data_IF_057763466810
#
_entry.id   IF_057763466810
#
_cell.length_a   1.000
_cell.length_b   1.000
_cell.length_c   1.000
_cell.angle_alpha   90.00
_cell.angle_beta   90.00
_cell.angle_gamma   90.00
#
_symmetry.space_group_name_H-M   'P 1'
#
loop_
_entity.id
_entity.type
_entity.pdbx_description
1 polymer ?
#
# COMPACT_ATOMS: atom_id res chain seq x y z
N UNK A 1 -32.81 62.31 -45.87
CA UNK A 1 -32.95 61.37 -44.33
C UNK A 1 -32.60 60.02 -44.20
N UNK A 2 -31.62 60.03 -43.27
CA UNK A 2 -31.04 58.69 -43.36
C UNK A 2 -31.60 57.90 -42.74
N UNK A 3 -31.15 56.26 -43.03
CA UNK A 3 -31.43 55.35 -42.26
C UNK A 3 -30.12 54.38 -41.23
N UNK A 4 -30.33 54.73 -40.28
CA UNK A 4 -29.37 54.26 -39.02
C UNK A 4 -29.82 53.44 -38.10
N UNK A 5 -30.27 52.67 -38.19
CA UNK A 5 -30.83 51.55 -36.69
C UNK A 5 -30.08 50.63 -36.71
N UNK A 6 -29.41 50.10 -37.90
CA UNK A 6 -29.18 48.84 -38.32
C UNK A 6 -27.43 48.68 -37.77
N UNK A 7 -26.63 50.01 -37.79
CA UNK A 7 -25.22 49.77 -37.20
C UNK A 7 -24.98 49.71 -35.29
N UNK A 8 -26.22 50.28 -35.39
CA UNK A 8 -26.29 50.17 -33.50
C UNK A 8 -26.40 49.13 -32.72
N UNK A 9 -27.62 48.34 -33.50
CA UNK A 9 -27.95 47.04 -32.95
C UNK A 9 -26.74 45.95 -33.00
N UNK A 10 -25.92 46.30 -34.13
CA UNK A 10 -24.54 45.20 -34.68
C UNK A 10 -23.30 45.72 -33.01
N UNK A 11 -22.93 47.10 -32.98
CA UNK A 11 -22.45 47.42 -32.02
C UNK A 11 -22.81 46.78 -30.41
N UNK A 12 -24.37 46.84 -30.26
CA UNK A 12 -24.71 46.22 -29.30
C UNK A 12 -24.11 44.92 -28.91
N UNK A 13 -24.19 44.14 -29.55
CA UNK A 13 -24.06 42.23 -29.95
C UNK A 13 -22.84 42.18 -29.88
N UNK A 14 -21.67 42.88 -30.54
CA UNK A 14 -20.32 42.97 -29.93
C UNK A 14 -19.82 43.31 -28.51
N UNK A 15 -20.45 44.24 -28.15
CA UNK A 15 -20.10 44.54 -26.41
C UNK A 15 -20.78 43.34 -25.66
N UNK A 16 -21.60 42.70 -26.34
CA UNK A 16 -22.35 41.53 -25.09
C UNK A 16 -21.04 40.39 -25.25
N UNK A 17 -20.46 40.09 -26.38
CA UNK A 17 -19.81 38.87 -26.54
C UNK A 17 -17.99 39.31 -25.81
N UNK A 18 -18.04 40.64 -25.49
CA UNK A 18 -17.04 41.01 -24.15
C UNK A 18 -16.45 40.47 -23.05
N UNK A 19 -18.36 40.44 -22.60
CA UNK A 19 -18.80 39.63 -21.18
C UNK A 19 -18.86 38.23 -20.90
N UNK A 20 -18.19 37.79 -22.21
CA UNK A 20 -17.91 36.49 -21.31
C UNK A 20 -16.63 36.16 -20.06
N UNK A 21 -17.52 36.78 -19.00
CA UNK A 21 -16.80 36.30 -17.98
C UNK A 21 -15.98 35.07 -17.46
N UNK A 22 -14.96 35.41 -16.89
CA UNK A 22 -14.02 34.69 -16.44
C UNK A 22 -15.08 33.81 -15.67
N UNK A 23 -15.23 32.48 -15.97
CA UNK A 23 -15.85 31.53 -15.31
C UNK A 23 -15.09 31.00 -14.34
N UNK A 24 -15.55 31.01 -13.01
CA UNK A 24 -14.70 31.44 -11.76
C UNK A 24 -14.10 30.02 -12.30
N UNK A 25 -12.67 29.78 -12.61
CA UNK A 25 -12.02 28.62 -12.50
C UNK A 25 -12.27 27.69 -11.08
N UNK A 26 -13.69 26.38 -11.32
CA UNK A 26 -14.45 25.67 -10.52
C UNK A 26 -13.02 25.16 -9.76
N UNK A 27 -12.72 25.78 -8.19
CA UNK A 27 -12.01 25.22 -7.42
C UNK A 27 -11.96 23.94 -6.93
N UNK A 28 -10.86 22.97 -7.47
CA UNK A 28 -10.54 21.49 -7.25
C UNK A 28 -10.76 21.36 -5.51
N UNK A 29 -11.33 20.59 -5.35
CA UNK A 29 -12.59 19.30 -5.52
C UNK A 29 -13.85 20.37 -5.69
N UNK A 30 -14.46 19.67 -6.17
CA UNK A 30 -15.75 20.71 -6.57
C UNK A 30 -17.21 19.58 -6.66
N UNK A 31 -16.46 18.37 -6.56
CA UNK A 31 -17.35 16.78 -6.89
C UNK A 31 -16.60 15.79 -5.97
N UNK A 32 -17.41 14.58 -5.56
CA UNK A 32 -16.61 13.57 -4.76
C UNK A 32 -15.45 13.44 -5.56
N UNK A 33 -14.32 12.56 -4.72
CA UNK A 33 -13.06 12.06 -5.07
C UNK A 33 -12.92 10.34 -4.67
N UNK A 34 -13.17 9.69 -5.76
CA UNK A 34 -13.26 8.34 -5.84
C UNK A 34 -11.52 7.50 -5.44
N UNK A 35 -11.21 6.64 -4.19
CA UNK A 35 -10.09 6.41 -3.63
C UNK A 35 -10.38 4.97 -4.37
N UNK A 36 -9.88 4.45 -4.79
CA UNK A 36 -9.57 2.79 -5.64
C UNK A 36 -8.86 2.50 -4.64
N UNK A 37 -9.03 1.13 -3.82
CA UNK A 37 -8.31 0.22 -3.06
C UNK A 37 -8.19 -0.97 -4.08
N UNK A 38 -6.54 -2.26 -4.37
CA UNK A 38 -6.83 -2.80 -5.15
C UNK A 38 -7.29 -4.43 -3.59
N UNK A 39 -7.44 -4.31 -3.12
CA UNK A 39 -7.69 -5.01 -1.95
C UNK A 39 -9.26 -5.30 -1.63
N UNK A 40 -9.79 -6.49 -0.71
CA UNK A 40 -11.23 -6.46 -0.37
C UNK A 40 -11.16 -5.72 0.79
N UNK A 41 -12.49 -5.08 1.01
CA UNK A 41 -12.84 -4.64 2.04
C UNK A 41 -12.24 -5.12 3.23
N UNK A 42 -12.41 -4.16 4.05
CA UNK A 42 -12.11 -4.96 5.98
C UNK A 42 -10.22 -5.47 5.97
N UNK A 43 -9.68 -5.08 5.04
CA UNK A 43 -8.63 -6.10 5.17
C UNK A 43 -7.51 -4.27 5.33
N UNK A 44 -6.10 -4.46 5.75
CA UNK A 44 -5.59 -3.47 6.23
C UNK A 44 -5.23 -2.34 5.55
N UNK A 45 -5.39 -2.63 4.26
CA UNK A 45 -5.48 -1.42 3.14
C UNK A 45 -6.55 -0.63 3.40
N UNK A 46 -7.78 -1.68 3.22
CA UNK A 46 -8.85 -0.73 3.66
C UNK A 46 -9.30 0.21 4.83
N UNK A 47 -8.69 -0.55 6.08
CA UNK A 47 -8.55 0.29 7.25
C UNK A 47 -7.91 1.29 7.10
N UNK A 48 -6.93 1.38 6.01
CA UNK A 48 -6.03 2.83 6.30
C UNK A 48 -6.67 3.70 5.33
N UNK A 49 -6.98 3.37 4.43
CA UNK A 49 -7.90 4.07 3.59
C UNK A 49 -9.24 4.79 3.94
N UNK A 50 -9.41 4.20 4.69
CA UNK A 50 -10.81 4.69 5.09
C UNK A 50 -10.37 5.72 6.34
N UNK A 51 -9.60 5.40 6.71
CA UNK A 51 -8.98 6.34 8.11
C UNK A 51 -8.37 7.56 7.57
N UNK A 52 -7.65 7.56 6.82
CA UNK A 52 -6.99 8.60 6.09
C UNK A 52 -8.17 9.60 5.06
N UNK A 53 -9.18 8.67 4.25
CA UNK A 53 -9.87 9.30 3.72
C UNK A 53 -11.21 9.92 4.59
N UNK A 54 -11.43 9.65 5.18
CA UNK A 54 -12.33 10.22 6.22
C UNK A 54 -11.66 11.14 6.90
N UNK A 55 -10.60 11.74 7.16
CA UNK A 55 -9.78 13.17 7.30
C UNK A 55 -9.06 13.86 6.10
N UNK A 56 -9.25 13.21 4.98
CA UNK A 56 -8.87 13.48 4.24
C UNK A 56 -10.34 14.65 3.21
N UNK A 57 -11.45 13.87 3.42
CA UNK A 57 -12.79 14.45 3.44
C UNK A 57 -13.27 16.06 3.69
N UNK A 58 -13.05 15.65 4.93
CA UNK A 58 -13.17 16.77 6.02
C UNK A 58 -12.24 18.21 5.49
N UNK A 59 -11.05 17.98 5.34
CA UNK A 59 -10.14 18.70 4.68
C UNK A 59 -10.07 19.10 3.31
N UNK A 60 -10.65 18.35 2.54
CA UNK A 60 -10.79 18.74 0.85
C UNK A 60 -12.93 19.72 0.64
N UNK A 61 -13.33 19.40 2.17
CA UNK A 61 -14.99 19.82 1.97
C UNK A 61 -15.92 19.22 1.01
N UNK A 62 -15.09 17.67 0.60
CA UNK A 62 -15.81 16.82 -0.52
C UNK A 62 -15.77 15.36 -0.26
N UNK A 63 -16.51 14.75 -0.50
CA UNK A 63 -16.66 13.28 0.08
C UNK A 63 -15.50 12.21 -0.79
N UNK A 64 -15.24 11.71 0.26
CA UNK A 64 -14.04 11.04 -0.72
C UNK A 64 -14.49 9.68 0.03
N UNK A 65 -14.96 8.68 -1.38
CA UNK A 65 -15.55 7.54 -1.39
C UNK A 65 -14.37 6.66 -1.90
N UNK A 66 -14.59 5.18 -0.87
CA UNK A 66 -13.81 4.12 -1.01
C UNK A 66 -14.68 3.26 -1.95
N UNK A 67 -13.68 2.74 -3.31
CA UNK A 67 -13.86 2.10 -3.95
C UNK A 67 -13.03 0.60 -4.26
N UNK A 68 -13.27 -0.67 -3.37
CA UNK A 68 -12.44 -1.91 -3.34
C UNK A 68 -12.67 -2.61 -4.86
N UNK A 69 -11.55 -2.74 -5.18
CA UNK A 69 -11.61 -3.38 -6.14
C UNK A 69 -10.30 -4.67 -6.67
N UNK A 70 -11.11 -5.30 -5.81
CA UNK A 70 -9.94 -7.08 -5.93
C UNK A 70 -9.45 -7.67 -6.67
N UNK A 71 -8.25 -8.25 -6.89
CA UNK A 71 -8.42 -9.29 -8.09
C UNK A 71 -6.77 -9.06 -8.48
N UNK A 72 -6.15 -10.10 -9.42
CA UNK A 72 -4.35 -9.80 -10.16
C UNK A 72 -3.70 -9.39 -8.97
N UNK A 73 -3.05 -9.50 -7.92
CA UNK A 73 -2.14 -8.57 -6.91
C UNK A 73 -2.57 -7.09 -7.19
N UNK A 74 -4.01 -6.88 -7.44
CA UNK A 74 -4.44 -5.48 -7.28
C UNK A 74 -4.28 -4.80 -9.01
N UNK A 75 -3.94 -5.59 -9.80
CA UNK A 75 -3.64 -5.07 -11.12
C UNK A 75 -4.74 -4.38 -11.87
N UNK A 76 -5.70 -5.28 -11.20
CA UNK A 76 -7.43 -4.71 -12.14
C UNK A 76 -7.86 -3.30 -11.56
N UNK A 77 -7.33 -2.92 -10.32
CA UNK A 77 -7.67 -1.70 -9.78
C UNK A 77 -6.31 -0.41 -10.55
N UNK A 78 -5.30 -1.29 -10.83
CA UNK A 78 -4.01 -0.47 -11.42
C UNK A 78 -4.01 0.19 -13.03
N UNK A 79 -4.53 -1.02 -13.53
CA UNK A 79 -4.96 -0.69 -14.80
C UNK A 79 -6.51 0.53 -15.26
N UNK A 80 -7.42 0.06 -14.41
CA UNK A 80 -8.32 1.31 -14.11
C UNK A 80 -8.24 2.65 -14.05
N UNK A 81 -7.22 2.82 -12.34
CA UNK A 81 -6.90 3.96 -12.29
C UNK A 81 -6.02 4.47 -13.36
N UNK A 82 -5.10 4.02 -13.89
CA UNK A 82 -4.22 4.04 -15.11
C UNK A 82 -4.95 4.71 -16.26
N UNK A 83 -6.11 4.33 -16.43
CA UNK A 83 -6.88 4.60 -17.72
C UNK A 83 -8.28 5.71 -17.22
N UNK A 84 -8.14 5.96 -15.83
CA UNK A 84 -8.84 7.13 -15.39
C UNK A 84 -9.07 8.36 -15.99
N UNK A 85 -9.61 9.37 -16.09
CA UNK A 85 -9.65 10.96 -16.34
C UNK A 85 -8.77 11.43 -15.40
N UNK A 86 -7.91 11.66 -15.92
CA UNK A 86 -6.60 12.69 -15.11
C UNK A 86 -6.75 14.02 -14.58
N UNK A 87 -8.09 14.08 -13.78
CA UNK A 87 -8.49 15.22 -13.30
C UNK A 87 -8.84 15.31 -11.75
N UNK A 88 -7.86 14.14 -11.37
CA UNK A 88 -7.72 14.34 -9.64
C UNK A 88 -9.11 13.52 -9.36
N UNK A 89 -10.21 13.13 -9.88
CA UNK A 89 -10.93 12.86 -9.22
C UNK A 89 -10.68 10.89 -8.97
N UNK A 90 -10.09 10.87 -9.30
CA UNK A 90 -9.72 9.23 -9.19
C UNK A 90 -8.52 9.23 -8.37
N UNK A 91 -8.09 8.62 -6.92
CA UNK A 91 -6.81 8.34 -6.62
C UNK A 91 -6.97 6.83 -6.19
N UNK A 92 -5.65 6.13 -6.03
CA UNK A 92 -5.03 4.84 -5.44
C UNK A 92 -4.17 4.64 -4.54
N UNK A 93 -4.86 3.49 -3.81
CA UNK A 93 -3.91 2.88 -2.96
C UNK A 93 -3.08 2.07 -3.65
N UNK A 94 -1.61 2.47 -3.99
CA UNK A 94 -0.26 1.93 -4.54
C UNK A 94 0.46 1.41 -3.55
N UNK A 95 0.61 0.22 -3.49
CA UNK A 95 1.87 -0.09 -2.77
C UNK A 95 2.83 -0.88 -3.23
N UNK A 96 4.05 -1.48 -2.60
CA UNK A 96 4.81 -2.44 -3.24
C UNK A 96 4.50 -3.02 -4.32
N UNK A 97 3.57 -4.05 -4.23
CA UNK A 97 2.86 -5.23 -5.03
C UNK A 97 3.15 -4.36 -6.32
N UNK A 98 1.99 -3.39 -6.38
CA UNK A 98 2.13 -2.62 -7.76
C UNK A 98 3.36 -1.81 -7.99
N UNK A 99 3.88 -1.17 -7.37
CA UNK A 99 5.05 -0.03 -7.89
C UNK A 99 6.57 -0.57 -8.00
N UNK A 100 6.11 -1.71 -7.32
CA UNK A 100 7.54 -2.50 -7.28
C UNK A 100 7.50 -3.84 -7.95
N UNK A 101 6.82 -5.09 -7.57
CA UNK A 101 6.58 -6.35 -7.41
C UNK A 101 6.19 -6.63 -8.92
N UNK A 102 5.05 -6.75 -9.13
CA UNK A 102 4.35 -7.08 -10.32
C UNK A 102 5.15 -6.84 -11.46
N UNK A 103 5.92 -5.68 -11.56
CA UNK A 103 6.86 -5.71 -13.27
C UNK A 103 7.62 -6.51 -13.47
N UNK A 104 8.22 -7.02 -12.50
CA UNK A 104 9.26 -8.21 -12.99
C UNK A 104 8.70 -9.68 -12.05
N UNK A 105 7.60 -9.66 -11.85
CA UNK A 105 6.91 -10.94 -11.11
C UNK A 105 6.16 -11.54 -12.28
N UNK A 106 5.47 -10.65 -13.22
CA UNK A 106 4.63 -11.40 -13.83
C UNK A 106 5.16 -11.01 -15.52
N UNK A 107 5.01 -11.96 -16.74
CA UNK A 107 5.31 -11.58 -17.81
C UNK A 107 4.27 -10.40 -18.38
N UNK A 108 3.19 -10.51 -18.04
CA UNK A 108 2.11 -9.39 -18.54
C UNK A 108 1.29 -8.65 -17.57
N UNK A 109 1.95 -7.13 -17.40
CA UNK A 109 1.11 -6.41 -16.63
C UNK A 109 0.26 -5.11 -17.18
N UNK A 110 -0.40 -4.79 -17.23
CA UNK A 110 -1.68 -3.95 -17.48
C UNK A 110 -0.98 -2.46 -17.47
N UNK A 111 0.09 -1.84 -16.86
CA UNK A 111 -0.11 -0.76 -16.77
C UNK A 111 1.85 -0.66 -16.35
N UNK A 112 2.29 0.64 -15.92
CA UNK A 112 3.13 0.89 -16.13
C UNK A 112 3.79 1.82 -15.08
N UNK A 113 3.91 1.24 -13.68
CA UNK A 113 4.06 1.85 -12.75
C UNK A 113 4.99 3.48 -12.28
N UNK A 114 5.78 3.77 -13.32
CA UNK A 114 6.41 4.45 -13.87
C UNK A 114 5.97 5.71 -14.60
N UNK A 115 5.11 5.10 -15.58
CA UNK A 115 4.73 6.41 -16.69
C UNK A 115 3.18 6.40 -16.33
N UNK A 116 2.25 5.53 -15.96
CA UNK A 116 1.12 5.89 -15.76
C UNK A 116 0.31 6.22 -14.39
N UNK A 117 1.37 6.39 -13.43
CA UNK A 117 1.05 6.96 -12.22
C UNK A 117 1.81 8.30 -12.00
N UNK A 118 1.27 9.45 -11.29
CA UNK A 118 1.82 10.05 -10.53
C UNK A 118 1.60 10.26 -8.94
N UNK A 119 2.77 9.80 -8.04
CA UNK A 119 2.94 9.94 -6.75
C UNK A 119 2.46 11.19 -6.40
N UNK A 120 1.79 10.81 -4.99
CA UNK A 120 1.34 12.06 -4.64
C UNK A 120 1.57 11.88 -2.96
N UNK A 121 2.02 10.65 -2.61
CA UNK A 121 2.87 10.60 -1.19
C UNK A 121 2.38 9.72 -0.43
N UNK A 122 3.69 9.28 0.20
CA UNK A 122 3.47 7.82 1.22
C UNK A 122 2.62 8.02 2.70
N UNK A 123 1.97 7.17 2.67
CA UNK A 123 1.21 6.99 3.58
C UNK A 123 1.12 6.40 5.00
N UNK A 124 2.12 5.08 5.21
CA UNK A 124 2.55 4.19 6.08
C UNK A 124 3.10 2.79 5.40
N UNK A 125 3.14 2.41 6.49
CA UNK A 125 4.03 1.10 6.33
C UNK A 125 3.18 0.10 7.45
N UNK A 126 3.88 -1.18 7.50
CA UNK A 126 3.61 -2.12 8.22
C UNK A 126 4.79 -2.99 8.23
N UNK A 127 5.72 -3.58 9.25
CA UNK A 127 6.60 -4.50 9.18
C UNK A 127 6.19 -5.61 9.40
N UNK A 128 6.68 -6.49 8.20
CA UNK A 128 6.27 -8.12 8.31
C UNK A 128 7.16 -9.11 9.20
N UNK A 129 6.14 -9.58 10.03
CA UNK A 129 6.53 -10.78 11.41
C UNK A 129 6.36 -12.21 11.07
N UNK A 130 7.93 -12.99 11.17
CA UNK A 130 7.70 -14.30 11.40
C UNK A 130 6.61 -14.29 12.35
N UNK A 131 5.40 -15.54 12.55
CA UNK A 131 4.37 -15.85 13.56
C UNK A 131 4.18 -16.84 13.79
N UNK A 132 3.81 -17.59 15.03
CA UNK A 132 3.61 -18.91 14.83
C UNK A 132 1.95 -18.77 15.07
N UNK A 133 1.74 -20.04 15.48
CA UNK A 133 -0.33 -20.50 15.28
C UNK A 133 0.58 -21.25 17.05
N UNK A 134 -0.96 -21.61 17.49
CA UNK A 134 -1.33 -21.69 18.68
C UNK A 134 -0.84 -23.31 19.23
N UNK A 135 -0.63 -24.15 17.82
CA UNK A 135 -0.24 -25.30 18.43
C UNK A 135 1.14 -25.58 17.34
N UNK A 136 2.16 -24.49 17.44
CA UNK A 136 3.05 -24.79 16.22
C UNK A 136 3.94 -25.44 17.58
N UNK A 137 4.28 -25.59 18.98
CA UNK A 137 5.40 -25.75 19.65
C UNK A 137 6.44 -25.10 18.99
N UNK A 138 5.93 -23.92 18.91
CA UNK A 138 7.73 -22.88 18.87
C UNK A 138 7.35 -21.52 19.72
N UNK A 139 7.87 -21.43 21.04
CA UNK A 139 7.82 -20.19 21.94
C UNK A 139 8.47 -19.20 21.47
N UNK A 140 9.37 -18.93 21.02
CA UNK A 140 10.50 -17.72 20.68
C UNK A 140 11.45 -18.14 19.06
N UNK A 141 12.12 -16.72 19.00
CA UNK A 141 12.94 -16.97 17.54
C UNK A 141 13.82 -17.89 17.57
N UNK A 142 14.23 -17.96 18.98
CA UNK A 142 15.58 -18.64 19.13
C UNK A 142 15.26 -20.56 18.84
N UNK A 143 14.28 -20.82 19.30
CA UNK A 143 13.41 -22.10 19.19
C UNK A 143 13.24 -22.00 17.69
N UNK A 144 12.71 -21.58 17.23
CA UNK A 144 12.74 -21.53 15.52
C UNK A 144 13.50 -21.66 15.00
N UNK A 145 14.68 -20.90 14.96
CA UNK A 145 16.12 -20.53 14.34
C UNK A 145 16.51 -21.77 14.26
N UNK A 146 16.40 -22.98 15.84
CA UNK A 146 16.91 -24.14 16.24
C UNK A 146 16.56 -24.94 15.18
N UNK A 147 15.24 -24.97 15.39
CA UNK A 147 14.38 -26.09 14.96
C UNK A 147 14.39 -25.90 13.06
N UNK A 148 14.30 -24.77 12.48
CA UNK A 148 14.91 -24.78 10.90
C UNK A 148 16.20 -24.99 10.80
N UNK A 149 17.16 -24.67 11.27
CA UNK A 149 18.46 -25.80 11.56
C UNK A 149 18.34 -26.92 11.32
N UNK A 150 17.99 -27.87 12.20
CA UNK A 150 17.60 -29.20 12.52
C UNK A 150 16.75 -29.83 11.58
N UNK A 151 15.66 -29.09 10.50
CA UNK A 151 14.48 -29.48 10.21
C UNK A 151 14.47 -28.74 8.79
N UNK A 152 15.63 -28.65 7.90
CA UNK A 152 15.03 -27.92 6.89
C UNK A 152 13.90 -28.40 6.25
N UNK A 153 12.99 -27.47 5.56
CA UNK A 153 12.07 -27.73 4.66
C UNK A 153 10.50 -28.10 5.13
N UNK A 154 11.23 -28.76 6.82
CA UNK A 154 10.25 -29.46 7.36
C UNK A 154 8.91 -28.52 7.75
N UNK A 155 9.21 -27.20 8.28
CA UNK A 155 7.88 -26.34 8.34
C UNK A 155 7.44 -25.83 7.15
N UNK A 156 5.80 -25.40 7.88
CA UNK A 156 5.27 -24.88 6.10
C UNK A 156 5.07 -23.50 6.93
N UNK A 157 5.10 -22.45 6.43
CA UNK A 157 4.20 -21.47 6.60
C UNK A 157 3.47 -20.46 5.59
N UNK A 158 2.99 -19.86 5.71
CA UNK A 158 1.67 -18.89 5.42
C UNK A 158 1.88 -17.93 4.79
N UNK A 159 1.94 -17.22 3.67
CA UNK A 159 1.51 -16.25 3.14
C UNK A 159 0.16 -15.52 2.43
N UNK A 160 -0.16 -14.10 2.25
CA UNK A 160 -0.98 -13.88 1.29
C UNK A 160 -1.41 -13.98 0.28
N UNK A 161 -0.19 -14.64 -0.75
CA UNK A 161 -0.31 -15.06 -1.63
C UNK A 161 0.88 -15.18 -2.68
N UNK A 162 1.20 -15.68 -3.90
CA UNK A 162 2.57 -15.69 -4.35
C UNK A 162 2.93 -14.10 -5.17
N UNK A 163 4.14 -13.36 -4.45
CA UNK A 163 4.26 -12.25 -4.62
C UNK A 163 4.27 -11.24 -4.38
N UNK A 164 3.25 -11.45 -3.08
CA UNK A 164 3.10 -10.31 -2.15
C UNK A 164 3.99 -10.13 -1.33
N UNK A 165 4.12 -8.97 -0.34
CA UNK A 165 5.11 -8.16 0.34
C UNK A 165 6.20 -9.53 1.11
N UNK A 166 4.72 -10.21 1.90
CA UNK A 166 5.07 -11.52 2.65
C UNK A 166 5.57 -12.54 1.95
N UNK A 167 5.41 -12.87 0.80
CA UNK A 167 6.10 -13.64 0.15
C UNK A 167 7.88 -13.90 -0.48
N UNK A 168 8.05 -12.55 -0.40
CA UNK A 168 9.23 -11.86 -0.82
C UNK A 168 9.92 -11.36 0.57
N UNK A 169 9.49 -11.26 1.37
CA UNK A 169 10.30 -11.06 2.60
C UNK A 169 10.58 -12.38 3.03
N UNK A 170 9.62 -13.31 3.15
CA UNK A 170 9.99 -14.98 3.40
C UNK A 170 11.08 -15.27 2.53
N UNK A 171 11.40 -15.27 1.19
CA UNK A 171 12.32 -15.46 0.42
C UNK A 171 13.72 -14.46 0.54
N UNK A 172 13.83 -13.49 0.88
CA UNK A 172 14.71 -12.66 1.74
C UNK A 172 15.47 -13.21 3.44
N UNK A 173 14.06 -14.02 3.89
CA UNK A 173 14.62 -14.43 5.44
C UNK A 173 15.37 -15.82 5.07
N UNK A 174 14.51 -16.27 3.69
CA UNK A 174 15.62 -18.08 3.72
C UNK A 174 16.85 -17.95 3.41
N UNK A 175 16.97 -16.54 2.39
CA UNK A 175 18.25 -16.49 1.87
C UNK A 175 19.00 -16.08 2.97
N UNK A 176 19.07 -14.69 3.81
CA UNK A 176 19.76 -14.48 4.33
C UNK A 176 20.20 -15.11 5.59
N UNK A 177 18.92 -15.95 6.20
CA UNK A 177 19.39 -16.82 7.48
C UNK A 177 20.09 -18.31 7.25
N UNK A 178 19.83 -18.39 5.67
CA UNK A 178 20.73 -19.69 4.85
C UNK A 178 19.22 -21.12 6.03
N UNK A 179 18.14 -20.68 5.75
CA UNK A 179 17.11 -21.57 6.09
C UNK A 179 15.96 -21.72 4.76
N UNK A 180 15.67 -23.30 5.22
CA UNK A 180 14.11 -23.64 4.05
C UNK A 180 13.02 -23.99 4.62
N UNK A 181 11.80 -23.33 4.40
CA UNK A 181 10.50 -23.18 4.76
C UNK A 181 9.80 -23.85 3.36
N UNK A 182 8.36 -24.62 3.84
CA UNK A 182 7.85 -24.61 2.86
C UNK A 182 6.86 -23.29 2.82
N UNK A 183 6.86 -22.43 1.50
CA UNK A 183 6.09 -21.67 1.17
C UNK A 183 4.05 -22.25 0.90
N UNK A 184 3.34 -21.79 1.57
CA UNK A 184 2.08 -22.22 0.98
C UNK A 184 1.54 -20.99 1.04
N UNK A 185 1.26 -20.47 0.06
CA UNK A 185 0.35 -19.49 -1.09
C UNK A 185 -1.16 -19.18 -0.59
N UNK A 186 -1.86 -18.53 0.12
CA UNK A 186 -3.18 -18.25 0.02
C UNK A 186 -3.79 -17.34 -0.69
N UNK A 187 -4.88 -16.88 -1.08
CA UNK A 187 -5.90 -16.14 -1.63
C UNK A 187 -6.05 -15.60 -0.80
N UNK A 188 -5.12 -14.50 -0.21
CA UNK A 188 -4.88 -13.42 1.07
C UNK A 188 -4.67 -13.49 2.27
N UNK A 189 -4.39 -12.31 2.96
CA UNK A 189 -4.03 -12.90 4.63
C UNK A 189 -5.42 -13.20 5.35
N UNK A 190 -6.39 -13.21 5.31
CA UNK A 190 -7.67 -14.04 6.36
C UNK A 190 -7.67 -15.44 5.67
N UNK A 191 -7.83 -16.03 5.00
CA UNK A 191 -7.39 -17.46 4.48
C UNK A 191 -5.83 -17.72 5.68
N UNK A 192 -4.98 -17.03 5.39
CA UNK A 192 -3.89 -17.44 5.75
C UNK A 192 -3.61 -17.48 7.62
N UNK A 193 -4.61 -16.33 7.80
CA UNK A 193 -4.64 -16.69 8.98
C UNK A 193 -5.94 -17.43 9.90
N UNK A 194 -6.69 -17.89 9.37
CA UNK A 194 -7.63 -19.26 9.41
C UNK A 194 -6.77 -20.31 9.79
N UNK A 195 -6.29 -20.69 8.55
CA UNK A 195 -5.15 -21.35 8.83
C UNK A 195 -4.22 -22.01 9.71
N UNK A 196 -3.42 -20.74 9.92
CA UNK A 196 -2.85 -20.49 11.12
C UNK A 196 -3.43 -21.11 12.46
N UNK A 197 -4.80 -20.16 12.62
CA UNK A 197 -5.61 -20.53 14.09
C UNK A 197 -5.96 -22.02 14.36
N UNK A 198 -6.32 -22.79 12.86
CA UNK A 198 -7.24 -24.08 13.05
C UNK A 198 -5.32 -24.88 12.79
N UNK A 199 -4.60 -24.26 13.17
CA UNK A 199 -3.03 -25.11 13.10
C UNK A 199 -2.64 -25.94 11.60
N UNK A 200 -3.32 -25.81 10.41
CA UNK A 200 -2.98 -26.64 9.21
C UNK A 200 -1.64 -25.59 8.83
N UNK A 201 -1.63 -24.26 8.87
CA UNK A 201 0.27 -24.32 8.73
C UNK A 201 0.69 -23.42 10.66
N UNK A 202 1.76 -24.05 10.53
CA UNK A 202 2.24 -23.44 11.98
C UNK A 202 2.92 -22.29 11.90
N UNK A 203 2.82 -21.92 10.72
CA UNK A 203 3.76 -20.41 10.66
C UNK A 203 2.86 -19.50 9.39
N UNK A 204 3.64 -18.16 9.47
CA UNK A 204 2.40 -17.29 8.61
C UNK A 204 4.53 -16.29 8.49
N UNK A 205 4.07 -15.33 7.21
CA UNK A 205 4.43 -14.36 7.76
C UNK A 205 3.39 -13.26 7.28
N UNK A 206 3.67 -12.84 8.70
CA UNK A 206 2.06 -11.32 9.21
C UNK A 206 2.67 -10.20 8.84
N UNK A 207 1.74 -9.58 8.41
CA UNK A 207 1.35 -7.81 8.89
C UNK A 207 0.65 -7.37 10.05
N UNK A 208 1.40 -6.46 10.99
CA UNK A 208 0.52 -6.29 12.09
C UNK A 208 -1.37 -6.15 11.96
N UNK A 209 -1.16 -4.94 10.77
CA UNK A 209 -2.83 -4.82 10.81
C UNK A 209 -3.70 -5.82 10.25
N UNK A 210 -3.63 -7.31 9.81
CA UNK A 210 -3.87 -8.49 9.47
C UNK A 210 -4.73 -9.21 11.03
N UNK A 211 -3.42 -8.95 11.89
CA UNK A 211 -3.67 -9.82 13.11
C UNK A 211 -2.84 -9.32 14.47
N UNK A 212 -3.59 -7.71 14.50
CA UNK A 212 -3.13 -7.06 15.41
C UNK A 212 -3.98 -7.77 16.45
N UNK A 213 -5.49 -7.82 16.22
CA UNK A 213 -6.27 -8.84 17.63
C UNK A 213 -5.79 -10.01 18.07
N UNK A 214 -5.49 -10.86 17.32
CA UNK A 214 -5.39 -12.18 17.20
C UNK A 214 -3.95 -12.13 18.15
N UNK A 215 -2.78 -11.24 18.04
CA UNK A 215 -1.52 -10.61 18.80
C UNK A 215 -1.66 -10.42 20.04
N UNK A 216 -2.73 -9.69 20.20
CA UNK A 216 -3.47 -8.66 21.53
C UNK A 216 -3.78 -9.69 22.34
N UNK A 217 -4.37 -11.34 21.45
CA UNK A 217 -5.71 -11.94 22.60
C UNK A 217 -4.67 -12.68 22.84
N UNK A 218 -3.36 -12.90 22.68
CA UNK A 218 -2.48 -13.83 22.74
C UNK A 218 -2.76 -15.36 21.81
N UNK A 219 -3.09 -15.47 20.88
CA UNK A 219 -3.72 -16.35 20.08
C UNK A 219 -2.75 -16.97 19.09
N UNK A 220 -1.97 -16.05 18.72
CA UNK A 220 -0.92 -16.20 17.83
C UNK A 220 0.38 -15.21 18.56
N UNK A 221 1.49 -16.11 18.50
CA UNK A 221 2.67 -15.68 18.73
C UNK A 221 3.99 -15.05 17.36
N UNK A 222 4.24 -13.71 17.47
CA UNK A 222 5.19 -13.05 16.64
C UNK A 222 6.63 -13.26 17.20
N UNK A 223 7.16 -14.53 16.30
CA UNK A 223 8.54 -14.51 16.71
C UNK A 223 9.88 -13.54 15.99
N UNK A 224 10.24 -13.28 15.00
CA UNK A 224 11.05 -12.40 14.82
C UNK A 224 10.37 -11.20 13.77
N UNK A 225 10.51 -10.10 13.99
CA UNK A 225 9.93 -9.08 13.48
C UNK A 225 11.35 -8.64 12.16
N UNK A 226 10.64 -8.45 11.18
CA UNK A 226 11.41 -7.90 9.77
C UNK A 226 11.81 -6.68 9.28
N UNK A 227 11.82 -5.89 10.89
CA UNK A 227 11.97 -4.45 10.45
C UNK A 227 13.43 -4.11 10.97
N UNK A 228 13.75 -2.80 10.71
CA UNK A 228 14.68 -1.94 10.91
C UNK A 228 15.52 -2.31 12.88
N UNK A 229 14.35 -1.90 13.47
CA UNK A 229 14.42 -1.51 15.01
C UNK A 229 13.01 -2.43 15.26
N UNK A 230 13.00 -2.18 16.68
CA UNK A 230 11.78 -3.47 17.30
C UNK A 230 10.69 -2.95 17.12
N UNK A 231 9.61 -3.28 16.92
CA UNK A 231 8.46 -2.38 16.89
C UNK A 231 7.51 -1.99 18.12
N UNK A 232 7.02 -0.81 18.44
CA UNK A 232 6.56 -0.35 19.72
C UNK A 232 5.37 -1.26 19.78
N UNK A 233 4.91 -1.30 18.94
CA UNK A 233 3.56 -2.46 19.30
C UNK A 233 3.97 -4.12 19.66
N UNK A 234 5.29 -4.51 19.44
CA UNK A 234 5.52 -5.77 20.02
C UNK A 234 7.10 -5.72 20.17
N UNK A 235 7.24 -4.93 21.84
CA UNK A 235 8.44 -4.38 21.89
C UNK A 235 9.38 -5.91 22.64
N UNK A 236 8.74 -6.68 22.89
CA UNK A 236 9.44 -8.05 23.21
C UNK A 236 9.97 -8.70 22.07
N UNK A 237 9.51 -9.03 20.87
CA UNK A 237 9.78 -9.53 19.71
C UNK A 237 10.62 -8.78 19.07
N UNK A 238 12.35 -9.48 18.79
CA UNK A 238 12.99 -9.55 18.44
C UNK A 238 13.11 -8.80 17.07
N UNK A 239 13.99 -8.19 16.31
CA UNK A 239 14.50 -8.02 14.54
C UNK A 239 15.11 -9.46 14.52
N UNK A 240 15.17 -9.75 13.15
CA UNK A 240 15.99 -10.33 11.85
C UNK A 240 17.56 -9.76 12.25
N UNK A 241 17.97 -8.43 12.67
CA UNK A 241 19.04 -7.98 12.36
C UNK A 241 19.51 -8.08 14.12
N UNK A 242 18.50 -8.00 15.59
CA UNK A 242 19.34 -8.25 16.43
C UNK A 242 19.60 -10.19 16.38
N UNK A 243 19.01 -10.82 15.85
CA UNK A 243 19.34 -12.65 15.79
C UNK A 243 20.51 -12.71 14.97
N UNK A 244 21.28 -11.74 14.13
CA UNK A 244 22.42 -11.96 13.09
C UNK A 244 21.78 -11.77 11.64
N UNK A 245 21.06 -11.42 11.41
CA UNK A 245 20.40 -11.14 10.39
C UNK A 245 20.55 -9.96 9.56
N UNK A 246 21.47 -9.28 9.07
CA UNK A 246 21.63 -7.47 9.02
C UNK A 246 21.12 -7.15 7.54
N UNK A 247 20.69 -8.18 6.61
CA UNK A 247 20.16 -7.67 5.73
C UNK A 247 18.60 -8.18 5.32
N UNK A 248 18.36 -8.69 6.76
CA UNK A 248 16.66 -8.71 6.67
C UNK A 248 15.68 -7.38 7.24
N UNK A 249 14.77 -7.11 6.12
CA UNK A 249 14.33 -5.89 6.00
C UNK A 249 13.05 -5.31 4.70
N UNK A 250 11.74 -6.00 5.45
CA UNK A 250 10.62 -6.26 4.76
C UNK A 250 9.64 -5.39 5.12
N UNK A 251 8.88 -4.36 4.58
CA UNK A 251 8.03 -4.09 4.90
C UNK A 251 6.65 -4.14 4.34
N UNK A 252 5.05 -3.94 4.28
CA UNK A 252 3.98 -3.59 3.02
C UNK A 252 4.13 -2.33 3.42
N UNK A 253 4.18 -1.60 2.67
CA UNK A 253 3.32 0.01 2.66
C UNK A 253 2.64 0.35 1.58
N UNK A 254 2.16 1.62 1.45
CA UNK A 254 1.19 2.33 0.71
C UNK A 254 1.21 3.88 0.84
N UNK A 255 1.27 3.69 -0.56
CA UNK A 255 1.28 5.45 -0.62
C UNK A 255 -0.06 5.27 -1.59
N UNK A 256 -0.27 7.01 -1.91
CA UNK A 256 -1.64 7.34 -2.98
C UNK A 256 -0.89 7.98 -3.99
N UNK A 257 -1.31 7.52 -4.92
CA UNK A 257 -1.13 7.43 -6.86
C UNK A 257 -2.17 8.22 -7.34
N UNK A 258 -2.57 9.08 -8.75
CA UNK A 258 -3.21 9.34 -9.79
C UNK A 258 -2.61 8.69 -10.98
N UNK A 259 -3.68 9.53 -12.03
CA UNK A 259 -3.25 9.19 -13.35
C UNK A 259 -2.28 10.21 -13.45
N UNK A 260 -0.98 9.86 -14.49
CA UNK A 260 0.50 10.30 -14.78
C UNK A 260 0.04 12.04 -14.80
N UNK A 261 -0.80 11.71 -15.95
CA UNK A 261 -1.51 12.97 -16.66
C UNK A 261 -2.39 13.88 -15.55
N UNK A 262 -2.47 13.89 -14.33
CA UNK A 262 -3.42 14.59 -13.32
C UNK A 262 -2.63 16.13 -13.55
N UNK A 263 -3.05 17.41 -13.51
CA UNK A 263 -2.66 18.38 -13.25
C UNK A 263 -1.88 18.58 -12.08
N UNK A 264 -0.46 19.56 -12.23
CA UNK A 264 0.47 19.36 -11.34
C UNK A 264 -0.42 20.51 -10.33
N UNK A 265 -0.80 21.25 -10.15
CA UNK A 265 -1.49 21.90 -9.11
C UNK A 265 -2.51 21.24 -8.40
N UNK A 266 -3.61 20.40 -8.63
CA UNK A 266 -4.05 19.18 -8.64
C UNK A 266 -3.48 17.80 -7.71
N UNK A 267 -1.72 17.43 -8.09
CA UNK A 267 -1.13 16.82 -7.79
C UNK A 267 -0.81 16.95 -6.27
N UNK A 268 -0.13 18.30 -6.66
CA UNK A 268 -0.05 19.44 -5.00
C UNK A 268 -0.75 19.26 -3.96
N UNK A 269 -2.12 20.10 -4.69
CA UNK A 269 -3.26 19.70 -3.36
C UNK A 269 -3.54 18.62 -2.88
N UNK A 270 -3.69 17.63 -3.50
CA UNK A 270 -3.61 16.07 -2.69
C UNK A 270 -2.99 15.92 -1.86
N UNK A 271 -1.79 15.88 -2.25
CA UNK A 271 -0.32 15.66 -1.85
C UNK A 271 -0.30 16.44 -0.49
N UNK A 272 0.00 17.73 -0.38
CA UNK A 272 -0.53 18.42 0.29
C UNK A 272 -1.67 18.18 1.89
N UNK A 273 -2.80 17.87 1.13
CA UNK A 273 -3.69 17.31 2.06
C UNK A 273 -3.50 15.71 2.62
N UNK A 274 -2.76 15.05 1.78
CA UNK A 274 -2.83 13.61 2.07
C UNK A 274 -1.46 14.23 3.51
N UNK A 275 -0.59 14.72 3.19
CA UNK A 275 0.46 15.04 4.13
C UNK A 275 0.25 15.90 5.39
N UNK A 276 -0.69 16.32 5.49
CA UNK A 276 -1.82 16.96 6.60
C UNK A 276 -2.50 15.92 7.01
N UNK A 277 -3.33 15.22 6.66
CA UNK A 277 -4.26 13.59 6.98
C UNK A 277 -3.06 12.93 7.87
N UNK A 278 -1.91 13.02 6.97
CA UNK A 278 -0.80 11.50 7.90
C UNK A 278 -0.13 12.39 8.83
N UNK A 279 -0.23 13.30 9.39
CA UNK A 279 0.15 14.10 10.70
C UNK A 279 -0.57 14.12 11.78
N UNK A 280 -2.20 13.89 10.94
CA UNK A 280 -2.93 14.31 12.06
C UNK A 280 -3.10 13.69 13.31
N UNK A 281 -2.59 14.02 14.53
CA UNK A 281 -2.22 12.94 15.86
C UNK A 281 -3.29 12.16 16.10
N UNK A 282 -4.84 12.21 15.86
CA UNK A 282 -5.67 11.29 15.73
C UNK A 282 -5.69 10.31 14.36
N UNK A 283 -5.55 10.85 13.35
CA UNK A 283 -5.38 9.64 12.30
C UNK A 283 -4.40 8.85 12.63
N UNK A 284 -2.99 9.05 13.09
CA UNK A 284 -1.58 8.64 13.43
C UNK A 284 -1.87 7.76 14.65
N UNK A 285 -2.60 8.08 15.34
CA UNK A 285 -3.23 7.06 16.45
C UNK A 285 -4.12 5.93 16.17
N UNK A 286 -5.10 6.48 15.67
CA UNK A 286 -6.11 5.10 14.99
C UNK A 286 -5.24 3.96 14.02
N UNK A 287 -4.38 4.62 13.08
CA UNK A 287 -3.68 3.69 12.34
C UNK A 287 -2.69 3.20 13.19
N UNK A 288 -1.84 3.35 14.50
CA UNK A 288 -1.05 3.25 15.38
C UNK A 288 -1.53 1.84 15.99
N UNK A 289 -3.00 1.78 16.58
CA UNK A 289 -4.12 0.98 17.23
C UNK A 289 -3.67 -0.34 16.17
N UNK A 290 -4.39 -0.06 15.19
CA UNK A 290 -4.18 -1.16 13.90
C UNK A 290 -3.36 -1.97 13.39
N UNK A 291 -1.91 -1.38 13.72
CA UNK A 291 -0.67 -2.02 13.51
C UNK A 291 0.17 -1.35 12.47
N UNK A 292 -0.34 -0.20 12.00
CA UNK A 292 0.37 0.60 10.97
C UNK A 292 1.08 1.65 11.33
N UNK A 293 2.41 2.23 11.12
CA UNK A 293 3.38 3.04 11.09
C UNK A 293 3.23 3.94 10.10
N UNK A 294 2.30 4.89 10.62
CA UNK A 294 2.08 6.48 9.86
C UNK A 294 3.34 6.75 9.54
N UNK A 295 4.12 6.63 8.09
CA UNK A 295 5.33 7.43 7.48
C UNK A 295 4.96 8.73 6.70
N UNK A 296 3.86 9.84 6.77
CA UNK A 296 3.79 10.70 5.91
C UNK A 296 5.25 11.17 5.43
N UNK A 297 4.94 11.05 3.57
CA UNK A 297 6.24 11.39 3.15
C UNK A 297 5.66 12.21 1.53
N UNK A 298 6.40 13.34 0.95
CA UNK A 298 5.84 13.81 0.27
C UNK A 298 5.98 12.73 -1.31
N UNK A 299 5.76 13.29 -1.96
CA UNK A 299 5.72 12.78 -3.87
C UNK A 299 7.27 12.78 -4.17
N UNK A 300 7.91 13.33 -3.79
CA UNK A 300 9.49 13.30 -4.24
C UNK A 300 10.25 12.18 -3.14
N UNK A 301 10.07 12.15 -1.96
CA UNK A 301 10.46 11.24 -0.65
C UNK A 301 9.59 9.80 -1.51
N UNK A 302 8.64 9.82 -1.56
CA UNK A 302 7.87 8.49 -2.20
C UNK A 302 8.62 8.12 -3.55
N UNK A 303 8.93 8.90 -4.43
CA UNK A 303 9.61 8.37 -5.66
C UNK A 303 10.98 7.91 -5.36
N UNK A 304 11.61 8.51 -4.06
CA UNK A 304 13.19 7.94 -4.16
C UNK A 304 12.80 6.64 -3.22
N UNK A 305 11.54 6.42 -2.62
CA UNK A 305 11.49 5.55 -1.86
C UNK A 305 11.29 4.31 -2.10
N UNK A 306 10.35 4.31 -4.03
CA UNK A 306 10.10 3.30 -4.54
C UNK A 306 11.06 3.04 -5.35
N UNK A 307 11.91 3.62 -6.00
CA UNK A 307 12.94 3.72 -6.52
C UNK A 307 13.97 2.41 -5.63
N UNK A 308 14.11 3.20 -4.41
CA UNK A 308 15.18 2.27 -3.42
C UNK A 308 14.96 1.04 -3.23
N UNK A 309 13.52 0.50 -3.28
CA UNK A 309 12.37 -0.69 -3.35
C UNK A 309 12.82 -1.36 -4.55
N UNK A 310 12.82 -1.13 -5.42
CA UNK A 310 12.86 -1.48 -6.68
C UNK A 310 14.56 -2.42 -6.77
N UNK A 311 15.16 -1.41 -6.61
CA UNK A 311 16.71 -1.62 -6.54
C UNK A 311 17.37 -3.15 -5.80
N UNK A 312 16.14 -2.93 -4.41
CA UNK A 312 16.75 -4.33 -3.50
C UNK A 312 15.83 -5.03 -3.92
N UNK A 313 14.64 -5.16 -4.22
CA UNK A 313 13.38 -6.36 -5.06
C UNK A 313 13.93 -6.98 -6.06
N UNK A 314 13.78 -5.97 -6.96
CA UNK A 314 14.51 -6.29 -8.85
C UNK A 314 15.63 -7.40 -8.25
N UNK A 315 16.71 -7.10 -7.55
CA UNK A 315 18.12 -7.87 -7.21
C UNK A 315 17.44 -9.16 -6.62
N UNK A 316 16.58 -9.30 -5.97
CA UNK A 316 16.54 -10.49 -5.05
C UNK A 316 15.50 -10.97 -5.72
N UNK A 317 14.52 -10.88 -6.47
CA UNK A 317 13.47 -11.70 -7.31
C UNK A 317 14.14 -12.32 -8.54
N UNK A 318 15.49 -11.46 -9.33
CA UNK A 318 15.95 -12.37 -10.11
C UNK A 318 17.28 -12.84 -9.97
N UNK A 319 17.77 -12.84 -8.48
CA UNK A 319 18.92 -13.70 -7.72
C UNK A 319 17.93 -15.09 -6.92
N UNK A 320 16.91 -15.26 -6.88
CA UNK A 320 16.13 -16.55 -6.53
C UNK A 320 15.26 -16.68 -7.71
N UNK A 321 15.21 -16.54 -9.11
CA UNK A 321 14.31 -16.73 -10.22
C UNK A 321 12.94 -17.26 -9.99
N UNK A 322 12.19 -16.12 -8.93
CA UNK A 322 10.98 -16.00 -8.50
C UNK A 322 10.41 -15.31 -9.68
N UNK A 323 9.36 -16.24 -10.51
CA UNK A 323 8.54 -15.95 -11.48
C UNK A 323 6.65 -16.20 -11.15
N UNK A 324 5.45 -15.89 -11.85
CA UNK A 324 4.40 -16.17 -11.52
C UNK A 324 3.48 -16.55 -12.49
N UNK A 325 4.34 -15.83 -14.11
CA UNK A 325 3.84 -16.98 -15.12
C UNK A 325 4.81 -16.43 -16.23
#
# INVERSE_FOLDING_TARGET
>A
MIKTPRLAAALLALCASMLALDAPAQSYPNRQVRWVVGYPAGGGTDFLARTAGAQLSQQLGQPVVIDNRPGAAAMIASEHVARAAPDGYTVFSADNGVLVYNPVLYKKVPYDPEKDFALLGMMGRSALVITAGPNAGIADAKALLAELKRSPGKYSIGTPGNGSPHHLALELFQREAGVSLLHVPYKGGAPAMQDLLAGQVPLIVLDLPSGVGAVKAGKITPLIALSAERMPQLPNVPTAKELGFANVEAYAWQGLVAPAATPKDVQARLGAELGKTMNDPAVRQKLFEAGWEARPADAAEMTRYAESERKKWHALIKARDIKLD
#
